data_IF_154131212578
#
_entry.id   IF_154131212578
#
_cell.length_a   1.000
_cell.length_b   1.000
_cell.length_c   1.000
_cell.angle_alpha   90.00
_cell.angle_beta   90.00
_cell.angle_gamma   90.00
#
_symmetry.space_group_name_H-M   'P 1'
#
loop_
_entity.id
_entity.type
_entity.pdbx_description
1 polymer ?
#
# COMPACT_ATOMS: atom_id res chain seq x y z
N UNK A 1 -8.54 9.53 -3.06
CA UNK A 1 -7.54 9.00 -1.95
C UNK A 1 -6.26 9.61 -2.81
N UNK A 2 -5.28 9.61 -1.16
CA UNK A 2 -3.96 9.96 -1.65
C UNK A 2 -3.26 7.84 -2.41
N UNK A 3 -2.19 8.75 -3.30
CA UNK A 3 -2.18 7.49 -3.83
C UNK A 3 -0.97 7.05 -2.44
N UNK A 4 -0.22 7.78 -1.06
CA UNK A 4 0.80 7.41 -0.74
C UNK A 4 0.76 6.24 0.41
N UNK A 5 -0.41 6.05 1.02
CA UNK A 5 -0.61 5.11 1.49
C UNK A 5 -0.39 3.43 0.91
N UNK A 6 -1.69 3.39 -0.66
CA UNK A 6 -1.32 2.76 -1.69
C UNK A 6 0.27 2.20 -1.68
N UNK A 7 1.07 3.37 -1.87
CA UNK A 7 2.79 3.11 -2.29
C UNK A 7 3.71 2.49 -1.36
N UNK A 8 2.96 2.73 0.26
CA UNK A 8 3.76 2.42 1.48
C UNK A 8 3.29 0.30 1.16
N UNK A 9 2.11 0.05 1.27
CA UNK A 9 1.51 -1.39 1.20
C UNK A 9 2.05 -2.04 -0.02
N UNK A 10 2.51 -1.13 -0.91
CA UNK A 10 3.47 -1.96 -2.04
C UNK A 10 4.64 -2.61 -1.79
N UNK A 11 5.19 -1.69 -0.86
CA UNK A 11 6.16 -1.82 -0.32
C UNK A 11 6.97 -2.73 0.15
N UNK A 12 5.86 -3.01 1.63
CA UNK A 12 5.02 -3.82 2.43
C UNK A 12 5.23 -5.40 1.76
N UNK A 13 4.20 -5.17 0.97
CA UNK A 13 3.91 -6.52 -0.19
C UNK A 13 5.45 -7.25 -0.84
N UNK A 14 6.00 -6.22 -1.48
CA UNK A 14 7.19 -6.55 -2.38
C UNK A 14 8.09 -7.50 -1.43
N UNK A 15 8.08 -6.73 -0.40
CA UNK A 15 9.27 -7.31 0.91
C UNK A 15 8.54 -8.41 1.25
N UNK A 16 7.27 -8.76 1.53
CA UNK A 16 6.73 -10.19 1.91
C UNK A 16 6.83 -11.37 0.77
N UNK A 17 6.82 -10.86 -0.57
CA UNK A 17 6.99 -11.95 -1.68
C UNK A 17 8.32 -12.13 -2.19
N UNK A 18 9.30 -11.18 -1.64
CA UNK A 18 10.59 -11.50 -1.39
C UNK A 18 11.29 -12.74 -0.79
N UNK A 19 10.23 -12.80 0.78
CA UNK A 19 10.44 -13.62 1.09
C UNK A 19 9.95 -15.29 0.99
N UNK A 20 10.48 -16.26 0.89
CA UNK A 20 10.33 -17.53 0.34
C UNK A 20 8.43 -17.98 1.43
N UNK A 21 6.77 -18.23 0.58
CA UNK A 21 6.14 -18.92 1.08
C UNK A 21 6.41 -20.20 1.41
N UNK A 22 6.59 -20.56 2.85
CA UNK A 22 7.06 -21.91 3.06
C UNK A 22 5.74 -22.53 3.74
N UNK A 23 5.01 -21.95 4.37
CA UNK A 23 4.02 -21.83 4.85
C UNK A 23 2.75 -21.54 4.24
N UNK A 24 1.28 -22.92 4.58
CA UNK A 24 0.13 -22.24 4.07
C UNK A 24 -0.42 -20.84 4.25
N UNK A 25 -0.18 -20.72 5.78
CA UNK A 25 -0.58 -19.01 6.24
C UNK A 25 -0.10 -18.14 5.33
N UNK A 26 1.30 -18.08 5.08
CA UNK A 26 2.33 -17.19 4.47
C UNK A 26 1.88 -16.78 2.75
N UNK A 27 1.50 -18.37 1.95
CA UNK A 27 0.65 -18.01 1.06
C UNK A 27 -0.43 -17.65 0.90
N UNK A 28 -1.10 -18.19 1.80
CA UNK A 28 -2.76 -17.11 2.38
C UNK A 28 -2.37 -15.84 1.97
N UNK A 29 -1.60 -15.45 3.05
CA UNK A 29 -1.66 -14.06 3.14
C UNK A 29 -1.03 -13.08 1.93
N UNK A 30 0.06 -13.91 1.13
CA UNK A 30 0.86 -13.64 -0.16
C UNK A 30 -0.28 -13.54 -0.85
N UNK A 31 -1.16 -14.64 -1.06
CA UNK A 31 -2.56 -14.26 -2.43
C UNK A 31 -3.49 -12.91 -1.83
N UNK A 32 -3.82 -12.88 -0.86
CA UNK A 32 -4.78 -12.16 -0.15
C UNK A 32 -3.95 -10.54 -0.45
N UNK A 33 -2.84 -10.30 -0.06
CA UNK A 33 -2.13 -8.72 -0.52
C UNK A 33 -2.15 -8.92 -1.86
N UNK A 34 -1.99 -9.61 -2.84
CA UNK A 34 -1.83 -9.36 -4.29
C UNK A 34 -3.58 -9.04 -4.68
N UNK A 35 -4.15 -10.13 -4.33
CA UNK A 35 -5.76 -9.80 -4.79
C UNK A 35 -5.81 -8.07 -4.25
N UNK A 36 -5.74 -8.01 -3.04
CA UNK A 36 -5.85 -6.15 -2.68
C UNK A 36 -5.08 -5.51 -3.73
N UNK A 37 -3.79 -5.42 -4.08
CA UNK A 37 -3.18 -4.76 -5.11
C UNK A 37 -4.08 -4.61 -6.34
N UNK A 38 -4.39 -5.67 -7.02
CA UNK A 38 -5.07 -5.59 -7.98
C UNK A 38 -6.51 -5.14 -8.18
N UNK A 39 -6.75 -5.05 -7.11
CA UNK A 39 -8.30 -4.51 -6.78
C UNK A 39 -7.71 -2.65 -6.54
N UNK A 40 -6.94 -2.42 -6.42
CA UNK A 40 -6.20 -1.22 -5.71
C UNK A 40 -6.22 -0.24 -7.46
N UNK A 41 -5.54 -1.42 -8.21
CA UNK A 41 -4.59 -1.28 -9.72
C UNK A 41 -5.65 -0.84 -10.54
N UNK A 42 -6.91 -1.43 -9.96
CA UNK A 42 -8.23 -1.51 -11.23
C UNK A 42 -9.41 -0.36 -10.95
N UNK A 43 -8.95 -0.06 -9.64
CA UNK A 43 -9.73 1.18 -9.34
C UNK A 43 -9.55 2.25 -9.52
N UNK A 44 -10.82 3.48 -10.31
CA UNK A 44 -11.00 3.90 -11.56
C UNK A 44 -10.37 4.93 -11.47
N UNK A 45 -9.35 5.81 -10.70
CA UNK A 45 -8.47 6.90 -11.09
C UNK A 45 -7.59 6.64 -11.96
N UNK A 46 -6.79 5.86 -12.28
CA UNK A 46 -5.79 5.23 -13.03
C UNK A 46 -4.59 6.17 -12.76
N UNK A 47 -4.06 6.42 -11.44
CA UNK A 47 -3.29 7.12 -10.85
C UNK A 47 -1.81 6.34 -10.75
N UNK A 48 -2.31 5.11 -10.33
CA UNK A 48 -1.17 3.70 -9.74
C UNK A 48 -1.04 3.16 -11.37
N UNK A 49 0.69 3.41 -12.12
CA UNK A 49 0.63 2.62 -13.16
C UNK A 49 1.70 1.82 -12.80
N UNK A 50 2.41 0.77 -13.76
CA UNK A 50 2.82 -0.48 -13.45
C UNK A 50 4.66 0.10 -13.29
N UNK A 51 4.57 1.33 -13.80
CA UNK A 51 6.07 1.52 -13.99
C UNK A 51 6.25 2.34 -12.38
N UNK A 52 5.42 3.12 -12.09
CA UNK A 52 4.98 3.65 -10.44
C UNK A 52 5.15 2.11 -9.88
N UNK A 53 4.81 0.97 -9.87
CA UNK A 53 4.64 -0.02 -8.91
C UNK A 53 5.98 -0.80 -8.90
N UNK A 54 6.86 -0.76 -10.60
CA UNK A 54 7.64 -1.33 -10.77
C UNK A 54 8.86 -0.83 -9.72
N UNK A 55 8.90 1.00 -9.74
CA UNK A 55 10.31 1.51 -9.02
C UNK A 55 10.11 1.44 -7.53
N UNK A 56 9.13 0.98 -7.00
CA UNK A 56 9.22 0.72 -5.65
C UNK A 56 9.63 -0.43 -5.05
N UNK A 57 11.03 -0.13 -4.71
CA UNK A 57 11.74 -1.39 -3.95
C UNK A 57 11.14 -1.90 -2.86
N UNK A 58 11.33 -2.87 -2.62
CA UNK A 58 10.83 -3.86 -0.94
C UNK A 58 11.19 -2.94 0.18
N UNK A 59 10.22 -3.25 1.51
CA UNK A 59 10.55 -2.17 2.12
C UNK A 59 11.71 -2.90 3.38
N UNK A 60 12.60 -2.50 3.62
CA UNK A 60 13.41 -2.94 5.08
C UNK A 60 12.73 -3.13 6.01
N UNK A 61 13.61 -4.22 6.91
CA UNK A 61 12.78 -4.45 8.49
C UNK A 61 12.29 -3.74 8.85
N UNK A 62 12.90 -2.32 9.35
CA UNK A 62 12.84 -1.20 10.08
C UNK A 62 10.91 -0.64 9.38
N UNK A 63 10.96 -0.49 8.34
CA UNK A 63 9.98 0.13 7.76
C UNK A 63 8.76 -1.00 7.58
N UNK A 64 8.69 -2.09 8.28
CA UNK A 64 8.01 -2.86 8.09
C UNK A 64 7.42 -3.11 9.36
N UNK A 65 8.37 -2.79 10.90
CA UNK A 65 7.92 -2.84 11.94
C UNK A 65 7.38 -1.43 12.66
N UNK A 66 7.02 0.23 11.76
CA UNK A 66 6.40 0.55 11.92
C UNK A 66 5.26 0.53 11.03
N UNK A 67 5.12 0.23 10.15
CA UNK A 67 3.50 -0.48 8.92
C UNK A 67 3.19 -1.13 9.99
N UNK A 68 3.50 -2.11 10.98
CA UNK A 68 3.23 -3.24 11.90
C UNK A 68 2.40 -2.47 12.92
N UNK A 69 3.21 -1.38 13.32
CA UNK A 69 2.48 -0.55 14.81
C UNK A 69 1.43 -0.14 14.26
N UNK A 70 1.58 0.65 13.08
CA UNK A 70 0.40 0.93 12.57
C UNK A 70 -0.74 0.72 12.29
N UNK A 71 -0.50 -0.64 11.78
CA UNK A 71 -1.30 -1.45 11.98
C UNK A 71 -2.25 -2.21 13.08
N UNK A 72 -1.56 -2.40 14.33
CA UNK A 72 -2.45 -2.75 15.28
C UNK A 72 -3.46 -1.73 16.04
N UNK A 73 -3.65 -0.69 15.41
CA UNK A 73 -4.59 0.52 15.28
C UNK A 73 -6.29 0.21 14.63
N UNK A 74 -5.48 -0.95 14.03
CA UNK A 74 -6.64 -1.87 13.18
C UNK A 74 -7.19 -3.19 14.47
N UNK A 75 -8.40 -3.03 14.68
CA UNK A 75 -9.02 -4.34 15.95
C UNK A 75 -8.61 -5.72 15.06
N UNK A 76 -8.20 -6.49 16.19
CA UNK A 76 -7.87 -8.15 15.44
C UNK A 76 -9.81 -8.62 15.59
N UNK A 77 -10.03 -9.51 14.65
CA UNK A 77 -11.40 -9.84 14.93
C UNK A 77 -11.86 -11.53 14.79
N UNK A 78 -11.95 -12.54 15.82
CA UNK A 78 -11.74 -13.59 15.51
C UNK A 78 -13.57 -13.91 15.04
N UNK A 79 -14.05 -12.68 14.49
CA UNK A 79 -15.33 -13.71 14.11
C UNK A 79 -15.55 -13.67 11.89
N UNK A 80 -16.97 -13.97 11.69
CA UNK A 80 -16.66 -13.99 10.29
C UNK A 80 -16.42 -12.77 9.29
N UNK A 81 -15.58 -13.03 8.73
CA UNK A 81 -15.43 -11.80 7.44
C UNK A 81 -16.55 -11.34 7.05
N UNK A 82 -16.29 -9.82 7.69
CA UNK A 82 -17.11 -8.71 7.18
C UNK A 82 -16.80 -7.70 6.33
N UNK A 83 -16.51 -7.16 5.31
CA UNK A 83 -15.92 -6.58 3.97
C UNK A 83 -16.16 -4.81 4.51
N UNK A 84 -17.54 -4.29 4.80
CA UNK A 84 -17.72 -3.05 5.06
C UNK A 84 -17.22 -2.86 6.57
N UNK A 85 -17.15 -3.75 7.81
CA UNK A 85 -16.78 -3.77 8.64
C UNK A 85 -15.15 -3.45 8.90
N UNK A 86 -14.97 -4.63 8.26
CA UNK A 86 -13.01 -4.51 8.07
C UNK A 86 -12.85 -2.95 7.50
N UNK A 87 -13.29 -2.59 6.21
CA UNK A 87 -13.31 -1.17 6.07
C UNK A 87 -13.15 -0.09 7.47
N UNK A 88 -14.42 0.01 8.16
CA UNK A 88 -14.46 0.36 9.36
C UNK A 88 -13.29 0.26 10.47
N UNK A 89 -12.56 -0.83 10.40
CA UNK A 89 -11.81 -1.69 11.39
C UNK A 89 -10.50 -1.02 11.02
N UNK A 90 -10.17 -0.89 9.92
CA UNK A 90 -9.06 -0.36 9.42
C UNK A 90 -9.16 1.33 9.10
N UNK A 91 -10.10 2.27 9.27
CA UNK A 91 -10.39 3.61 9.54
C UNK A 91 -9.18 3.86 10.39
N UNK A 92 -8.84 3.51 11.89
CA UNK A 92 -7.78 4.71 12.52
C UNK A 92 -6.07 4.20 11.96
N UNK A 93 -5.96 3.47 11.07
CA UNK A 93 -4.73 3.18 10.86
C UNK A 93 -4.73 3.68 9.06
N UNK A 94 -5.73 3.72 8.93
CA UNK A 94 -5.98 4.61 7.24
C UNK A 94 -5.54 5.85 7.82
N UNK A 95 -5.99 6.67 8.78
CA UNK A 95 -5.94 7.87 9.02
C UNK A 95 -4.57 8.32 9.36
N UNK A 96 -3.83 7.41 9.75
CA UNK A 96 -2.45 7.70 10.19
C UNK A 96 -2.00 7.49 8.75
N UNK A 97 -2.03 6.58 8.13
CA UNK A 97 -1.29 6.58 6.72
C UNK A 97 -1.49 7.80 5.78
N UNK A 98 -2.87 8.19 5.88
CA UNK A 98 -3.33 9.53 4.84
C UNK A 98 -2.34 11.07 5.72
N UNK A 99 -1.73 11.03 6.92
CA UNK A 99 -0.84 12.21 7.07
C UNK A 99 0.18 12.06 6.18
N UNK A 100 0.51 13.70 5.91
CA UNK A 100 2.00 13.81 5.08
C UNK A 100 2.62 13.23 5.99
N UNK A 101 3.18 13.95 7.12
CA UNK A 101 4.20 13.39 7.76
C UNK A 101 4.66 11.88 7.71
N UNK A 102 4.06 10.94 7.83
CA UNK A 102 3.11 9.49 8.00
C UNK A 102 4.56 9.04 6.55
N UNK A 103 3.72 9.62 5.22
CA UNK A 103 4.75 9.40 4.51
C UNK A 103 5.94 9.94 4.46
N UNK A 104 6.17 10.72 4.33
CA UNK A 104 7.57 11.29 4.86
C UNK A 104 9.01 10.33 5.68
N UNK A 105 8.39 10.16 6.52
CA UNK A 105 9.13 9.20 7.39
C UNK A 105 9.54 7.70 6.79
N UNK A 106 8.05 7.12 5.83
CA UNK A 106 8.06 5.86 5.34
C UNK A 106 9.35 6.01 4.09
N UNK A 107 8.96 7.08 3.10
CA UNK A 107 9.90 7.46 2.46
C UNK A 107 11.39 8.12 2.50
N UNK A 108 11.90 8.23 3.84
CA UNK A 108 13.22 8.25 4.48
C UNK A 108 13.39 6.84 4.93
N UNK A 109 12.95 6.09 4.81
CA UNK A 109 13.08 4.68 5.26
C UNK A 109 13.28 3.97 3.55
N UNK A 110 12.60 4.30 2.64
CA UNK A 110 12.51 3.88 1.49
C UNK A 110 12.34 4.92 -0.09
N UNK A 111 13.52 5.66 -0.58
CA UNK A 111 13.79 6.87 -1.26
C UNK A 111 12.56 6.30 -1.99
N UNK A 112 12.90 5.08 -2.72
CA UNK A 112 11.89 5.00 -3.90
C UNK A 112 10.76 5.12 -4.23
N UNK A 113 10.24 4.95 -2.73
CA UNK A 113 8.18 5.74 -2.38
C UNK A 113 8.38 7.04 -3.26
N UNK A 114 9.59 8.10 -3.75
CA UNK A 114 9.57 9.74 -4.03
C UNK A 114 9.08 9.34 -5.21
N UNK A 115 10.16 8.69 -5.94
CA UNK A 115 10.09 8.46 -7.41
C UNK A 115 8.74 8.10 -8.10
N UNK A 116 8.53 6.70 -6.99
CA UNK A 116 7.00 6.31 -7.76
C UNK A 116 5.66 7.40 -7.24
N UNK A 117 5.99 8.15 -6.11
CA UNK A 117 4.75 9.14 -5.90
C UNK A 117 4.78 10.36 -7.54
N UNK A 118 5.79 10.45 -7.96
CA UNK A 118 6.60 11.79 -9.06
C UNK A 118 5.91 10.85 -10.39
N UNK A 119 5.75 9.47 -9.99
CA UNK A 119 5.03 8.53 -11.69
C UNK A 119 3.85 8.82 -11.85
N UNK A 120 3.27 8.60 -10.38
CA UNK A 120 1.60 8.11 -10.08
C UNK A 120 1.04 10.29 -10.61
N UNK A 121 1.90 10.95 -10.24
CA UNK A 121 1.17 12.65 -10.17
C UNK A 121 1.63 13.55 -11.76
N UNK A 122 2.40 12.45 -12.31
CA UNK A 122 2.59 12.50 -14.00
C UNK A 122 1.53 11.98 -14.64
N UNK A 123 0.80 11.08 -14.66
CA UNK A 123 -0.10 10.46 -15.34
C UNK A 123 -1.61 11.30 -14.42
N UNK A 124 -1.45 11.55 -13.31
CA UNK A 124 -2.80 12.19 -13.26
C UNK A 124 -3.03 13.85 -13.71
N UNK A 125 -1.86 14.24 -13.97
CA UNK A 125 -1.78 15.54 -14.65
C UNK A 125 -2.34 15.10 -16.48
N UNK A 126 -1.23 14.53 -16.85
CA UNK A 126 -1.74 13.93 -18.03
C UNK A 126 -3.29 13.86 -18.61
N UNK A 127 -4.18 13.01 -18.05
CA UNK A 127 -5.77 12.32 -17.85
C UNK A 127 -6.21 13.58 -17.46
N UNK A 128 -6.01 14.48 -16.78
CA UNK A 128 -6.81 15.95 -16.76
C UNK A 128 -6.58 16.30 -17.86
N UNK A 129 -5.39 16.39 -18.60
CA UNK A 129 -5.42 17.61 -19.97
C UNK A 129 -6.08 16.72 -21.23
N UNK A 130 -6.10 15.59 -21.14
CA UNK A 130 -6.69 14.52 -22.42
C UNK A 130 -8.35 14.32 -22.06
N UNK A 131 -9.03 14.94 -21.23
CA UNK A 131 -10.21 15.49 -20.76
C UNK A 131 -10.70 17.12 -20.95
N UNK A 132 -9.90 17.47 -21.43
CA UNK A 132 -9.97 19.41 -21.38
C UNK A 132 -10.31 19.45 -23.12
#
# INVERSE_FOLDING_TARGET
>A
MSERPVLIMIAVTKRSLAMPATTPESQALTFRILTALDKLARHENGTLTDEAVAAIEPACDRFVELHTEIMKLAPKRAGPFDPAQRCKDFEPARKVFEKPDTFEVFANLNPSLREAEKLCSRYGRRAAEAAS
#
